data_IF_237170897325
#
_entry.id   IF_237170897325
#
_cell.length_a   1.000
_cell.length_b   1.000
_cell.length_c   1.000
_cell.angle_alpha   90.00
_cell.angle_beta   90.00
_cell.angle_gamma   90.00
#
_symmetry.space_group_name_H-M   'P 1'
#
loop_
_entity.id
_entity.type
_entity.pdbx_description
1 polymer ?
#
# COMPACT_ATOMS: atom_id res chain seq x y z
N UNK A 1 12.12 -22.34 -28.70
CA UNK A 1 13.68 -22.20 -28.34
C UNK A 1 13.01 -20.43 -28.64
N UNK A 2 11.74 -20.12 -27.91
CA UNK A 2 11.55 -18.37 -28.00
C UNK A 2 10.49 -17.88 -26.99
N UNK A 3 10.51 -18.72 -26.01
CA UNK A 3 10.13 -17.86 -24.64
C UNK A 3 11.07 -17.48 -23.52
N UNK A 4 12.22 -17.32 -23.55
CA UNK A 4 13.58 -17.09 -23.01
C UNK A 4 13.52 -15.78 -22.97
N UNK A 5 13.68 -15.52 -24.01
CA UNK A 5 13.88 -14.36 -24.61
C UNK A 5 12.97 -13.00 -24.57
N UNK A 6 11.49 -13.23 -23.82
CA UNK A 6 10.74 -12.27 -23.60
C UNK A 6 10.56 -11.44 -21.97
N UNK A 7 11.88 -12.19 -21.58
CA UNK A 7 11.52 -12.38 -20.32
C UNK A 7 12.77 -10.93 -19.84
N UNK A 8 13.64 -11.26 -20.56
CA UNK A 8 14.94 -9.90 -20.21
C UNK A 8 14.56 -8.38 -20.95
N UNK A 9 13.98 -7.86 -19.63
CA UNK A 9 13.94 -6.01 -20.23
C UNK A 9 12.62 -6.15 -20.10
N UNK A 10 12.35 -5.16 -20.05
CA UNK A 10 10.89 -3.89 -20.21
C UNK A 10 11.01 -3.48 -21.89
N UNK A 11 9.57 -3.26 -22.14
CA UNK A 11 9.67 -2.83 -24.05
C UNK A 11 9.67 -1.27 -23.06
N UNK A 12 9.58 -0.72 -24.31
CA UNK A 12 9.29 1.28 -24.27
C UNK A 12 7.56 1.07 -23.56
N UNK A 13 6.97 0.54 -23.58
CA UNK A 13 5.46 1.07 -23.59
C UNK A 13 5.27 0.20 -21.83
N UNK A 14 5.98 -0.82 -21.14
CA UNK A 14 5.89 -1.71 -20.10
C UNK A 14 6.70 -0.59 -19.41
N UNK A 15 7.89 -0.26 -19.65
CA UNK A 15 8.90 0.80 -19.25
C UNK A 15 8.20 2.20 -18.47
N UNK A 16 7.16 2.89 -19.47
CA UNK A 16 6.61 4.09 -19.00
C UNK A 16 5.13 3.77 -18.02
N UNK A 17 4.51 2.60 -18.45
CA UNK A 17 3.62 2.07 -17.35
C UNK A 17 4.29 2.10 -15.76
N UNK A 18 5.03 1.01 -15.70
CA UNK A 18 6.36 0.53 -14.30
C UNK A 18 6.55 2.36 -14.22
N UNK A 19 7.21 3.06 -14.93
CA UNK A 19 7.48 4.32 -14.62
C UNK A 19 6.35 5.29 -13.68
N UNK A 20 5.29 5.24 -14.09
CA UNK A 20 3.88 5.96 -13.65
C UNK A 20 3.94 4.88 -12.02
N UNK A 21 3.50 3.74 -12.35
CA UNK A 21 3.43 3.23 -11.05
C UNK A 21 4.30 2.79 -10.18
N UNK A 22 5.78 3.70 -10.45
CA UNK A 22 6.66 3.54 -9.44
C UNK A 22 6.35 5.50 -8.70
N UNK A 23 5.98 6.63 -9.48
CA UNK A 23 5.30 7.54 -8.76
C UNK A 23 4.48 7.52 -8.13
N UNK A 24 3.62 6.98 -8.30
CA UNK A 24 2.33 6.49 -7.79
C UNK A 24 3.07 5.60 -5.79
N UNK A 25 3.93 4.76 -6.03
CA UNK A 25 4.24 3.93 -4.94
C UNK A 25 4.95 5.00 -3.77
N UNK A 26 5.95 5.84 -4.88
CA UNK A 26 6.48 7.28 -3.91
C UNK A 26 5.66 8.22 -3.76
N UNK A 27 4.38 8.60 -4.05
CA UNK A 27 3.35 9.45 -3.66
C UNK A 27 2.91 8.71 -1.99
N UNK A 28 2.53 7.53 -2.25
CA UNK A 28 2.32 6.66 -1.24
C UNK A 28 3.20 6.36 0.07
N UNK A 29 4.76 6.82 0.11
CA UNK A 29 5.57 6.44 0.81
C UNK A 29 5.82 4.77 1.04
N UNK A 30 5.51 4.04 -0.09
CA UNK A 30 6.06 2.81 -0.27
C UNK A 30 7.04 2.64 -1.25
N UNK A 31 7.58 1.75 -1.05
CA UNK A 31 9.42 0.89 -1.90
C UNK A 31 8.85 0.70 -3.42
N UNK A 32 9.82 1.72 -3.52
CA UNK A 32 9.74 1.74 -5.73
C UNK A 32 9.68 0.45 -5.69
N UNK A 33 10.17 -0.77 -5.63
CA UNK A 33 10.19 -2.21 -6.16
C UNK A 33 8.92 -2.39 -6.16
N UNK A 34 7.42 -2.12 -5.45
CA UNK A 34 6.17 -1.92 -5.17
C UNK A 34 5.26 -1.56 -6.81
N UNK A 35 5.85 -0.61 -6.67
CA UNK A 35 5.34 0.06 -7.76
C UNK A 35 5.75 -0.18 -8.91
N UNK A 36 7.07 -1.06 -9.28
CA UNK A 36 7.43 -1.82 -10.45
C UNK A 36 6.97 -2.82 -10.60
N UNK A 37 6.60 -4.02 -9.69
CA UNK A 37 6.01 -5.09 -9.84
C UNK A 37 4.68 -4.97 -10.36
N UNK A 38 3.93 -3.95 -9.72
CA UNK A 38 2.63 -3.12 -9.80
C UNK A 38 2.33 -3.10 -11.02
N UNK A 39 3.64 -2.30 -11.74
CA UNK A 39 3.29 -1.28 -13.31
C UNK A 39 3.50 -2.73 -14.13
N UNK A 40 3.81 -3.73 -13.51
CA UNK A 40 4.10 -5.14 -14.66
C UNK A 40 3.50 -5.70 -14.85
N UNK A 41 2.62 -5.95 -13.38
CA UNK A 41 1.55 -6.94 -13.49
C UNK A 41 0.42 -6.33 -14.24
N UNK A 42 0.50 -4.75 -13.82
CA UNK A 42 -1.41 -4.25 -14.61
C UNK A 42 -1.05 -4.23 -16.24
N UNK A 43 0.08 -4.55 -16.90
CA UNK A 43 0.15 -4.63 -17.91
C UNK A 43 0.51 -5.67 -18.79
N UNK A 44 0.84 -6.97 -17.82
CA UNK A 44 1.15 -8.25 -18.37
C UNK A 44 0.13 -8.80 -18.95
N UNK A 45 -0.24 -9.56 -19.86
CA UNK A 45 -0.98 -10.01 -20.47
C UNK A 45 -1.99 -11.97 -20.07
N UNK A 46 -0.61 -12.14 -18.91
CA UNK A 46 -0.63 -13.16 -18.35
C UNK A 46 -0.15 -13.37 -16.83
N UNK A 47 -0.42 -14.06 -16.04
CA UNK A 47 -0.48 -14.13 -14.86
C UNK A 47 1.34 -14.35 -14.76
N UNK A 48 2.20 -13.75 -14.01
CA UNK A 48 3.44 -14.11 -13.67
C UNK A 48 3.79 -14.65 -12.20
N UNK A 49 4.59 -15.42 -12.49
CA UNK A 49 5.64 -15.72 -10.73
C UNK A 49 6.62 -15.15 -10.85
N UNK A 50 7.04 -15.46 -9.09
CA UNK A 50 7.70 -14.27 -8.60
C UNK A 50 9.27 -14.54 -9.21
N UNK A 51 9.43 -15.78 -9.75
CA UNK A 51 10.69 -15.88 -10.76
C UNK A 51 11.09 -14.65 -12.13
N UNK A 52 9.84 -14.76 -12.36
CA UNK A 52 9.87 -14.21 -13.67
C UNK A 52 9.60 -12.71 -13.50
N UNK A 53 8.74 -12.08 -12.29
CA UNK A 53 8.46 -10.78 -11.78
C UNK A 53 10.56 -10.16 -11.56
N UNK A 54 11.15 -11.12 -10.96
CA UNK A 54 12.34 -10.85 -10.42
C UNK A 54 13.41 -10.73 -11.67
N UNK A 55 13.47 -11.54 -12.79
CA UNK A 55 14.22 -11.56 -14.13
C UNK A 55 13.94 -10.35 -14.78
N UNK A 56 12.23 -10.00 -15.00
CA UNK A 56 12.00 -9.31 -15.79
C UNK A 56 12.25 -7.65 -15.46
N UNK A 57 11.98 -7.45 -14.55
CA UNK A 57 12.35 -6.34 -13.73
C UNK A 57 13.69 -5.68 -13.20
N UNK A 58 14.73 -7.27 -13.15
CA UNK A 58 15.76 -7.16 -12.72
C UNK A 58 16.13 -6.84 -11.28
N UNK A 59 15.41 -7.38 -10.42
CA UNK A 59 15.35 -7.23 -8.76
C UNK A 59 15.93 -7.96 -8.36
N UNK A 60 16.01 -8.39 -6.59
CA UNK A 60 16.52 -8.86 -5.95
C UNK A 60 15.10 -9.92 -5.22
N UNK A 61 15.44 -11.09 -5.29
CA UNK A 61 14.50 -11.77 -4.83
C UNK A 61 13.72 -11.56 -3.47
N UNK A 62 14.58 -10.69 -2.28
CA UNK A 62 13.96 -10.23 -1.27
C UNK A 62 13.10 -8.90 -1.63
N UNK A 63 13.30 -7.96 -2.32
CA UNK A 63 12.49 -6.80 -2.98
C UNK A 63 11.30 -7.43 -3.49
N UNK A 64 11.80 -8.88 -4.60
CA UNK A 64 9.89 -9.08 -5.30
C UNK A 64 9.42 -9.19 -4.34
N UNK A 65 9.59 -10.85 -3.36
CA UNK A 65 9.04 -11.35 -2.25
C UNK A 65 8.09 -9.75 -1.60
N UNK A 66 8.99 -9.28 -0.96
CA UNK A 66 8.44 -8.30 -0.38
C UNK A 66 7.53 -7.29 -1.02
N UNK A 67 7.53 -6.77 -1.66
CA UNK A 67 6.42 -6.18 -2.63
C UNK A 67 5.21 -6.73 -3.25
N UNK A 68 5.87 -8.13 -3.30
CA UNK A 68 4.30 -8.90 -3.32
C UNK A 68 3.21 -8.88 -2.01
N UNK A 69 4.45 -9.31 -1.19
CA UNK A 69 3.68 -9.44 -0.26
C UNK A 69 3.40 -7.79 -0.01
N UNK A 70 3.48 -6.64 -0.16
CA UNK A 70 2.89 -5.40 0.50
C UNK A 70 1.52 -5.46 -0.74
N UNK A 71 1.78 -5.87 -1.89
CA UNK A 71 0.45 -5.70 -3.21
C UNK A 71 -0.51 -6.37 -2.47
N UNK A 72 -0.44 -7.55 -1.62
CA UNK A 72 -1.01 -8.69 -1.67
C UNK A 72 -2.24 -8.41 -0.24
N UNK A 73 -1.26 -7.45 0.43
CA UNK A 73 -1.85 -7.26 1.95
C UNK A 73 -2.53 -5.88 1.92
N UNK A 74 -2.92 -5.62 0.97
CA UNK A 74 -3.98 -4.32 0.63
C UNK A 74 -4.50 -5.09 -0.84
N UNK A 75 -4.83 -6.20 -1.20
CA UNK A 75 -5.45 -6.33 -2.66
C UNK A 75 -5.25 -6.17 -3.86
N UNK A 76 -4.48 -5.30 -3.95
CA UNK A 76 -3.47 -4.78 -5.52
C UNK A 76 -3.43 -5.91 -6.10
N UNK A 77 -3.10 -7.04 -6.01
CA UNK A 77 -2.57 -8.51 -6.48
C UNK A 77 -3.43 -9.67 -6.12
N UNK A 78 -4.07 -10.36 -7.03
CA UNK A 78 -4.29 -11.96 -6.39
C UNK A 78 -3.72 -13.28 -6.88
N UNK A 79 -3.15 -14.19 -6.01
CA UNK A 79 -2.50 -15.29 -6.50
C UNK A 79 -4.19 -15.85 -7.17
N UNK A 80 -3.44 -16.59 -8.13
CA UNK A 80 -4.25 -17.32 -9.48
C UNK A 80 -3.04 -18.85 -9.64
N UNK A 81 -4.01 -19.54 -9.38
CA UNK A 81 -3.43 -20.95 -9.98
C UNK A 81 -3.21 -21.71 -11.43
N UNK A 82 -2.26 -22.14 -11.82
CA UNK A 82 -1.96 -22.49 -13.19
C UNK A 82 -1.70 -23.93 -12.87
N UNK A 83 -2.60 -25.00 -13.38
CA UNK A 83 -2.69 -26.31 -13.55
C UNK A 83 -1.68 -27.14 -13.84
N UNK A 84 -1.05 -27.87 -13.42
CA UNK A 84 0.60 -28.27 -13.40
C UNK A 84 1.82 -27.78 -12.82
N UNK A 85 1.79 -26.41 -12.29
CA UNK A 85 2.71 -25.50 -11.74
C UNK A 85 2.58 -25.81 -10.48
N UNK A 86 3.30 -25.78 -9.62
CA UNK A 86 3.46 -25.53 -8.17
C UNK A 86 3.59 -24.41 -7.40
N UNK A 87 4.05 -23.25 -8.60
CA UNK A 87 4.62 -22.26 -8.13
C UNK A 87 3.29 -21.26 -7.98
N UNK A 88 2.95 -19.82 -7.11
CA UNK A 88 2.39 -19.01 -6.75
C UNK A 88 2.50 -18.00 -8.22
N UNK A 89 1.43 -17.99 -9.09
CA UNK A 89 1.38 -16.82 -10.25
C UNK A 89 0.33 -15.73 -9.61
N UNK A 90 0.89 -14.51 -9.93
CA UNK A 90 0.14 -13.31 -9.55
C UNK A 90 -0.35 -12.22 -10.46
N UNK A 91 -1.73 -11.91 -10.65
CA UNK A 91 -2.05 -10.71 -11.39
C UNK A 91 -2.66 -9.90 -11.02
N UNK A 92 -2.78 -8.60 -11.12
CA UNK A 92 -3.16 -7.19 -10.32
C UNK A 92 -4.68 -7.39 -11.00
N UNK A 93 -4.96 -6.78 -9.67
CA UNK A 93 -6.59 -6.09 -9.54
C UNK A 93 -6.49 -4.35 -10.05
N UNK A 94 -7.26 -4.75 -10.98
CA UNK A 94 -7.74 -3.77 -12.12
C UNK A 94 -8.65 -2.60 -11.75
N UNK A 95 -9.53 -2.69 -10.08
CA UNK A 95 -10.13 -2.04 -9.40
C UNK A 95 -9.50 -0.73 -9.00
N UNK A 96 -9.35 0.52 -9.31
CA UNK A 96 -9.01 1.13 -8.16
C UNK A 96 -9.85 1.43 -7.08
N UNK A 97 -11.00 1.42 -7.46
CA UNK A 97 -11.59 1.29 -5.68
C UNK A 97 -11.24 0.24 -4.70
N UNK A 98 -11.35 -1.16 -5.31
CA UNK A 98 -10.86 -2.07 -4.35
C UNK A 98 -9.31 -1.70 -4.07
N UNK A 99 -8.12 -1.28 -4.70
CA UNK A 99 -7.33 -1.04 -4.49
C UNK A 99 -7.16 -0.08 -3.23
N UNK A 100 -7.57 1.12 -3.34
CA UNK A 100 -7.64 2.58 -3.02
C UNK A 100 -8.49 1.68 -1.50
N UNK A 101 -9.58 0.83 -1.44
CA UNK A 101 -10.37 0.89 -0.40
C UNK A 101 -9.24 -0.32 0.77
N UNK A 102 -8.57 -1.63 0.22
CA UNK A 102 -7.62 -2.07 0.85
C UNK A 102 -6.82 -1.54 1.05
N UNK A 103 -5.99 -0.44 0.55
CA UNK A 103 -4.77 0.48 1.25
C UNK A 103 -4.73 1.12 1.96
N UNK A 104 -6.54 1.79 2.89
CA UNK A 104 -6.92 2.11 3.61
C UNK A 104 -7.66 1.26 4.85
N UNK A 105 -7.76 0.30 4.53
CA UNK A 105 -7.89 -0.81 5.48
C UNK A 105 -6.63 -0.97 6.07
N UNK A 106 -5.84 -1.45 5.39
CA UNK A 106 -4.24 -2.34 5.73
C UNK A 106 -3.71 -0.90 6.31
N UNK A 107 -3.54 0.39 5.84
CA UNK A 107 -2.06 1.06 6.10
C UNK A 107 -3.13 2.41 6.60
N UNK A 108 -3.95 2.71 7.03
CA UNK A 108 -4.36 4.04 7.09
C UNK A 108 -5.34 3.80 8.88
N UNK A 109 -6.45 2.37 8.27
CA UNK A 109 -7.06 2.37 9.72
C UNK A 109 -6.39 1.97 10.84
N UNK A 110 -5.21 1.22 10.76
CA UNK A 110 -4.29 0.83 12.09
C UNK A 110 -3.85 1.90 12.99
N UNK A 111 -3.52 3.16 12.49
CA UNK A 111 -2.46 4.36 12.81
C UNK A 111 -3.76 5.14 13.58
N UNK A 112 -5.02 5.11 12.75
CA UNK A 112 -5.93 5.66 13.33
C UNK A 112 -6.41 5.15 14.49
N UNK A 113 -6.81 4.02 14.84
CA UNK A 113 -6.90 3.38 15.90
C UNK A 113 -5.47 3.23 17.00
N UNK A 114 -4.40 3.25 16.92
CA UNK A 114 -3.76 3.69 17.72
C UNK A 114 -3.55 5.15 18.36
N UNK A 115 -3.63 5.43 17.47
CA UNK A 115 -4.07 6.99 17.89
C UNK A 115 -4.71 7.81 18.99
N UNK A 116 -5.65 6.92 19.34
CA UNK A 116 -6.82 7.17 20.59
C UNK A 116 -6.12 6.62 21.93
N UNK A 117 -5.35 5.77 21.39
CA UNK A 117 -5.03 4.84 22.76
C UNK A 117 -3.48 5.73 23.11
N UNK A 118 -2.92 6.38 22.04
CA UNK A 118 -1.66 7.57 22.74
C UNK A 118 -2.30 8.43 23.03
N UNK A 119 -3.23 9.17 22.54
CA UNK A 119 -4.07 10.51 23.20
C UNK A 119 -4.23 9.68 24.56
N UNK A 120 -4.93 9.16 25.01
CA UNK A 120 -5.48 8.08 26.47
C UNK A 120 -3.49 8.27 27.41
N UNK A 121 -2.66 8.14 27.26
CA UNK A 121 -1.56 8.04 27.65
C UNK A 121 -0.94 9.65 27.98
N UNK A 122 -0.93 10.19 26.56
CA UNK A 122 -0.84 11.79 27.00
C UNK A 122 -1.68 12.43 27.98
N UNK A 123 -3.00 12.15 28.46
CA UNK A 123 -3.77 12.97 29.16
C UNK A 123 -3.66 12.16 30.39
N UNK A 124 -3.11 11.00 30.64
CA UNK A 124 -2.68 10.40 32.01
C UNK A 124 -1.65 10.99 32.16
N UNK A 125 -0.59 11.06 31.39
CA UNK A 125 0.80 11.86 31.86
C UNK A 125 0.74 13.20 32.37
N UNK A 126 -0.59 13.67 31.40
CA UNK A 126 -0.50 14.87 31.89
C UNK A 126 -1.04 15.57 33.04
N UNK A 127 -2.16 14.45 33.32
CA UNK A 127 -2.71 14.34 34.85
C UNK A 127 -1.68 14.05 36.44
N UNK A 128 -0.44 13.30 35.75
CA UNK A 128 0.64 12.74 36.81
C UNK A 128 1.73 14.06 36.55
N UNK A 129 1.90 15.39 36.39
CA UNK A 129 2.96 16.12 35.88
C UNK A 129 2.70 17.69 36.82
N UNK A 130 3.66 17.58 37.76
CA UNK A 130 3.53 18.82 38.62
C UNK A 130 3.78 19.79 37.41
N UNK A 131 3.34 21.21 38.55
CA UNK A 131 3.42 22.65 37.63
C UNK A 131 2.99 22.71 36.13
N UNK A 132 1.62 22.52 35.73
CA UNK A 132 1.28 21.94 33.98
C UNK A 132 1.06 23.31 34.02
N UNK A 133 1.40 24.52 32.85
CA UNK A 133 1.14 25.26 32.29
C UNK A 133 -0.70 24.94 32.00
N UNK A 134 -1.86 26.31 32.28
CA UNK A 134 -3.23 25.92 31.19
C UNK A 134 -2.83 25.98 29.98
N UNK A 135 -1.76 26.63 29.42
CA UNK A 135 -1.89 26.71 27.98
C UNK A 135 -1.05 25.30 27.30
N UNK A 136 -0.62 24.34 28.26
CA UNK A 136 0.06 23.32 27.60
C UNK A 136 -1.83 22.44 27.80
N UNK A 137 -2.45 22.40 28.46
CA UNK A 137 -3.57 21.67 29.04
C UNK A 137 -4.57 21.55 27.77
N UNK A 138 -4.83 23.23 27.42
CA UNK A 138 -5.18 23.45 25.91
C UNK A 138 -4.69 23.20 24.42
N UNK A 139 -3.48 23.02 24.92
CA UNK A 139 -2.81 22.22 23.42
C UNK A 139 -3.25 20.61 23.43
N UNK A 140 -2.88 19.77 24.39
CA UNK A 140 -3.79 18.53 24.95
C UNK A 140 -5.22 18.50 24.11
N UNK A 141 -5.78 19.38 24.69
CA UNK A 141 -7.10 19.28 24.56
C UNK A 141 -7.68 19.40 23.19
N UNK A 142 -7.10 20.50 21.95
CA UNK A 142 -6.75 20.91 20.69
C UNK A 142 -6.59 19.64 20.49
N UNK A 143 -5.00 18.99 20.68
CA UNK A 143 -4.89 17.97 19.55
C UNK A 143 -5.49 16.51 19.39
N UNK A 144 -6.86 16.48 20.96
CA UNK A 144 -7.50 15.77 21.22
C UNK A 144 -8.62 15.79 20.18
N UNK A 145 -8.94 16.79 20.04
CA UNK A 145 -9.91 17.25 19.30
C UNK A 145 -9.66 17.31 17.51
N UNK A 146 -8.61 17.43 17.29
CA UNK A 146 -7.94 17.34 16.24
C UNK A 146 -8.60 15.73 15.63
N UNK A 147 -7.26 14.90 16.41
CA UNK A 147 -7.63 13.62 16.34
C UNK A 147 -8.78 12.78 16.11
N UNK A 148 -9.89 12.98 17.06
CA UNK A 148 -11.22 12.85 17.11
C UNK A 148 -11.82 13.25 15.59
N UNK A 149 -11.54 14.37 15.16
CA UNK A 149 -12.22 14.79 14.00
C UNK A 149 -11.04 14.16 12.54
N UNK A 150 -10.19 13.99 12.66
CA UNK A 150 -9.33 13.44 11.72
C UNK A 150 -10.22 11.83 12.07
N UNK A 151 -10.55 10.79 12.43
CA UNK A 151 -11.09 9.51 13.07
C UNK A 151 -12.64 9.88 12.19
N UNK A 152 -13.19 10.88 12.47
CA UNK A 152 -14.84 10.83 11.61
C UNK A 152 -14.49 11.44 10.23
N UNK A 153 -13.88 11.77 9.93
CA UNK A 153 -13.82 12.74 8.47
C UNK A 153 -13.38 11.77 7.34
N UNK A 154 -11.86 11.33 7.96
CA UNK A 154 -11.36 10.10 6.66
C UNK A 154 -11.99 9.21 6.34
N UNK A 155 -12.68 8.43 7.29
CA UNK A 155 -13.77 7.21 6.73
C UNK A 155 -14.67 7.78 5.47
N UNK A 156 -15.11 9.02 5.56
CA UNK A 156 -16.22 9.59 4.99
C UNK A 156 -14.80 9.91 3.64
N UNK A 157 -14.10 10.57 3.75
CA UNK A 157 -13.22 10.63 2.65
C UNK A 157 -13.04 9.47 1.65
N UNK A 158 -12.51 8.29 2.47
CA UNK A 158 -12.13 7.43 1.67
C UNK A 158 -13.33 6.32 1.15
N UNK A 159 -14.90 6.48 1.69
CA UNK A 159 -16.09 5.99 0.77
C UNK A 159 -16.33 7.05 -0.26
N UNK A 160 -15.76 8.46 -0.35
CA UNK A 160 -16.09 9.12 -1.39
C UNK A 160 -14.81 9.29 -2.84
N UNK A 161 -13.58 8.43 -2.38
CA UNK A 161 -12.35 8.43 -3.27
C UNK A 161 -13.30 7.08 -3.52
N UNK A 162 -13.57 6.00 -3.12
CA UNK A 162 -13.86 4.37 -2.99
C UNK A 162 -15.78 4.37 -3.95
N UNK A 163 -15.72 5.68 -4.63
CA UNK A 163 -17.18 5.96 -4.89
C UNK A 163 -17.92 5.10 -5.59
N UNK A 164 -19.28 5.20 -5.71
CA UNK A 164 -19.99 3.60 -6.51
C UNK A 164 -20.37 3.93 -7.56
N UNK A 165 -20.12 2.53 -8.35
CA UNK A 165 -20.41 2.20 -9.75
C UNK A 165 -20.36 0.54 -9.31
#
# INVERSE_FOLDING_TARGET
MKIKDSLSGLSALESEVVALFVRVADLLNLPRSVGELYGVLFIAEKSMCLDDLRIKLNISKGSTSQGLKILRSFGAIRVVYVPGDRKDFYEAESSLRKIASGFAHEQIQPHLESGLDRLERIQDLLKEEVDVSGTLHERVERLENWQKRANQVLPLVLKLIGGKG
#
